data_IF_739448265787
#
_entry.id   IF_739448265787
#
_cell.length_a   1.000
_cell.length_b   1.000
_cell.length_c   1.000
_cell.angle_alpha   90.00
_cell.angle_beta   90.00
_cell.angle_gamma   90.00
#
_symmetry.space_group_name_H-M   'P 1'
#
loop_
_entity.id
_entity.type
_entity.pdbx_description
1 polymer ?
#
# COMPACT_ATOMS: atom_id res chain seq x y z
N UNK A 1 19.29 1.40 1.96
CA UNK A 1 18.60 1.35 3.15
C UNK A 1 17.72 0.33 3.26
N UNK A 2 18.92 -0.39 4.19
CA UNK A 2 17.99 -1.93 4.80
C UNK A 2 17.08 -1.22 5.84
N UNK A 3 16.02 -1.54 5.63
CA UNK A 3 14.80 -1.78 6.61
C UNK A 3 14.49 -3.05 6.74
N UNK A 4 14.94 -3.05 8.18
CA UNK A 4 15.36 -4.29 8.76
C UNK A 4 14.04 -5.08 9.00
N UNK A 5 13.62 -6.38 8.29
CA UNK A 5 12.31 -6.98 7.63
C UNK A 5 11.63 -7.44 9.04
N UNK A 6 12.52 -7.53 10.44
CA UNK A 6 11.59 -8.10 11.30
C UNK A 6 10.51 -6.65 11.92
N UNK A 7 10.44 -5.65 11.65
CA UNK A 7 9.81 -5.21 12.03
C UNK A 7 8.50 -4.17 11.59
N UNK A 8 8.38 -4.83 10.15
CA UNK A 8 6.92 -4.25 9.22
C UNK A 8 6.16 -4.41 10.20
N UNK A 9 5.41 -5.51 10.29
CA UNK A 9 4.34 -6.16 10.89
C UNK A 9 3.89 -5.26 12.15
N UNK A 10 4.78 -5.33 13.03
CA UNK A 10 5.07 -4.41 14.20
C UNK A 10 4.75 -3.25 14.33
N UNK A 11 5.48 -2.54 13.53
CA UNK A 11 5.41 -1.11 13.14
C UNK A 11 4.01 -0.61 12.23
N UNK A 12 3.54 -1.40 11.57
CA UNK A 12 1.83 -1.64 10.97
C UNK A 12 1.07 -1.72 12.26
N UNK A 13 1.12 -2.20 13.11
CA UNK A 13 0.16 -2.62 14.17
C UNK A 13 0.11 -1.17 14.80
N UNK A 14 1.68 -0.36 15.42
CA UNK A 14 1.99 0.41 16.12
C UNK A 14 0.80 1.51 15.49
N UNK A 15 1.57 1.78 14.10
CA UNK A 15 0.68 2.98 13.44
C UNK A 15 -1.12 2.64 13.34
N UNK A 16 -1.42 1.51 13.49
CA UNK A 16 -2.90 1.42 13.54
C UNK A 16 -3.82 1.33 14.45
N UNK A 17 -2.86 0.77 15.89
CA UNK A 17 -3.44 0.82 17.18
C UNK A 17 -4.17 1.44 17.47
N UNK A 18 -4.34 3.20 17.44
CA UNK A 18 -4.93 4.28 17.25
C UNK A 18 -6.47 4.54 16.83
N UNK A 19 -6.63 3.27 15.87
CA UNK A 19 -8.05 3.56 15.29
C UNK A 19 -9.16 3.39 15.57
N UNK A 20 -9.86 4.46 15.57
CA UNK A 20 -11.46 4.14 16.86
C UNK A 20 -12.52 3.73 15.37
N UNK A 21 -12.33 3.23 14.42
CA UNK A 21 -12.86 2.42 13.12
C UNK A 21 -13.78 3.68 12.68
N UNK A 22 -13.97 4.87 13.10
CA UNK A 22 -14.95 5.79 13.19
C UNK A 22 -15.72 6.15 11.87
N UNK A 23 -14.87 5.48 10.30
CA UNK A 23 -15.23 5.40 8.76
C UNK A 23 -15.10 7.12 7.94
N UNK A 24 -14.31 7.99 8.53
CA UNK A 24 -14.48 9.20 7.95
C UNK A 24 -13.48 9.03 6.60
N UNK A 25 -12.20 7.84 6.86
CA UNK A 25 -11.54 7.82 5.56
C UNK A 25 -12.16 7.28 4.52
N UNK A 26 -13.33 6.56 4.82
CA UNK A 26 -14.29 5.69 3.21
C UNK A 26 -14.80 7.02 2.42
N UNK A 27 -15.01 8.29 2.89
CA UNK A 27 -16.19 9.04 2.14
C UNK A 27 -14.87 9.74 0.99
N UNK A 28 -14.14 9.73 1.31
CA UNK A 28 -13.09 10.61 0.49
C UNK A 28 -12.34 9.57 -0.05
N UNK A 29 -12.29 8.00 0.17
CA UNK A 29 -11.73 7.12 -0.80
C UNK A 29 -11.83 7.20 -2.36
N UNK A 30 -11.03 7.26 -3.34
CA UNK A 30 -11.31 7.07 -4.93
C UNK A 30 -11.49 5.63 -5.07
N UNK A 31 -10.87 4.68 -4.71
CA UNK A 31 -11.34 3.21 -4.68
C UNK A 31 -12.60 2.73 -4.10
N UNK A 32 -12.93 2.97 -2.75
CA UNK A 32 -13.87 2.69 -2.23
C UNK A 32 -15.40 3.58 -2.78
N UNK A 33 -15.13 4.91 -3.52
CA UNK A 33 -16.33 5.08 -4.41
C UNK A 33 -16.90 4.29 -5.31
N UNK A 34 -16.03 3.65 -6.16
CA UNK A 34 -16.56 2.58 -7.21
C UNK A 34 -16.58 1.26 -6.61
N UNK A 35 -15.90 0.82 -5.69
CA UNK A 35 -16.13 -0.47 -5.93
C UNK A 35 -17.21 -0.80 -4.74
N UNK A 36 -17.13 0.10 -3.71
CA UNK A 36 -17.82 0.35 -2.76
C UNK A 36 -18.23 -1.11 -1.78
N UNK A 37 -17.00 -2.17 -1.83
CA UNK A 37 -16.95 -3.01 -0.77
C UNK A 37 -15.49 -3.06 0.55
N UNK A 38 -16.33 -3.45 1.70
CA UNK A 38 -15.56 -2.77 2.62
C UNK A 38 -14.18 -3.12 2.88
N UNK A 39 -13.56 -4.34 2.48
CA UNK A 39 -12.46 -4.61 1.69
C UNK A 39 -11.13 -4.15 1.31
N UNK A 40 -11.60 -3.03 0.16
CA UNK A 40 -11.25 -1.75 -0.54
C UNK A 40 -10.87 -0.56 0.19
N UNK A 41 -11.97 -0.24 0.80
CA UNK A 41 -11.88 0.83 1.85
C UNK A 41 -10.39 0.69 2.86
N UNK A 42 -10.18 2.69 3.08
CA UNK A 42 -9.00 2.35 3.75
C UNK A 42 -9.05 2.00 5.41
N UNK A 43 -10.46 2.61 5.94
CA UNK A 43 -10.66 1.58 7.17
C UNK A 43 -10.45 0.07 7.35
N UNK A 44 -11.34 -0.69 5.95
CA UNK A 44 -11.27 -1.83 6.29
C UNK A 44 -9.81 -2.80 5.74
N UNK A 45 -8.79 -2.16 5.30
CA UNK A 45 -7.61 -2.57 5.03
C UNK A 45 -6.83 -2.71 6.28
N UNK A 46 -6.98 -0.97 7.31
CA UNK A 46 -6.30 -0.92 8.42
C UNK A 46 -7.15 -1.98 9.64
N UNK A 47 -8.37 -2.32 9.23
CA UNK A 47 -8.93 -3.10 10.38
C UNK A 47 -8.19 -4.63 9.73
N UNK A 48 -7.72 -5.36 8.55
CA UNK A 48 -7.14 -6.23 8.12
C UNK A 48 -5.77 -6.28 8.04
N UNK A 49 -4.84 -5.49 8.29
CA UNK A 49 -3.18 -4.98 8.43
C UNK A 49 -3.51 -5.43 9.63
N UNK A 50 -4.69 -4.34 10.73
CA UNK A 50 -4.32 -5.12 12.51
C UNK A 50 -4.53 -5.95 12.86
N UNK A 51 -5.55 -7.12 12.12
CA UNK A 51 -5.35 -8.49 12.59
C UNK A 51 -4.14 -9.30 11.76
N UNK A 52 -3.27 -8.46 11.26
CA UNK A 52 -2.09 -9.37 10.40
C UNK A 52 -2.76 -9.55 9.09
N UNK A 53 -3.53 -9.24 8.71
CA UNK A 53 -4.21 -10.00 7.41
C UNK A 53 -3.44 -9.25 6.46
N UNK A 54 -2.85 -9.53 5.88
CA UNK A 54 -1.44 -9.18 4.48
C UNK A 54 -2.04 -9.23 3.25
N UNK A 55 -2.98 -8.95 2.57
CA UNK A 55 -3.47 -9.51 1.33
C UNK A 55 -3.23 -8.68 -0.34
N UNK A 56 -3.55 -9.16 -0.97
CA UNK A 56 -2.77 -8.76 -2.82
C UNK A 56 -3.72 -7.28 -2.66
N UNK A 57 -5.05 -6.76 -2.22
CA UNK A 57 -6.15 -5.99 -2.41
C UNK A 57 -5.54 -4.75 -1.86
N UNK A 58 -4.37 -5.16 -1.13
CA UNK A 58 -3.50 -3.75 -0.34
C UNK A 58 -2.55 -2.85 -1.60
N UNK A 59 -2.84 -3.57 -2.65
CA UNK A 59 -2.04 -3.28 -4.46
C UNK A 59 -3.18 -2.43 -5.14
N UNK A 60 -4.54 -2.37 -4.45
CA UNK A 60 -5.89 -1.18 -4.94
C UNK A 60 -5.36 -0.14 -4.05
N UNK A 61 -5.06 0.46 -2.95
CA UNK A 61 -4.84 1.21 -2.46
C UNK A 61 -4.26 2.68 -3.43
N UNK A 62 -4.64 3.43 -4.11
CA UNK A 62 -4.15 4.71 -5.10
C UNK A 62 -2.46 5.27 -4.23
N UNK A 63 -2.48 5.01 -2.96
CA UNK A 63 -1.38 5.98 -2.20
C UNK A 63 -1.73 7.65 -2.41
N UNK A 64 -3.26 7.68 -2.40
CA UNK A 64 -3.39 9.08 -2.40
C UNK A 64 -3.37 9.98 -1.78
N UNK A 65 -2.96 9.48 0.08
CA UNK A 65 -3.45 10.20 1.20
C UNK A 65 -4.42 10.52 1.52
N UNK A 66 -5.71 10.44 1.08
CA UNK A 66 -6.95 11.72 1.35
C UNK A 66 -7.80 10.99 2.96
N UNK A 67 -7.63 9.60 2.55
CA UNK A 67 -7.53 9.10 4.40
C UNK A 67 -6.90 9.52 5.22
N UNK A 68 -5.56 9.65 5.26
CA UNK A 68 -4.67 10.60 5.96
C UNK A 68 -5.24 12.13 6.93
N UNK A 69 -5.66 13.31 5.29
CA UNK A 69 -6.11 14.29 5.81
C UNK A 69 -6.78 14.09 6.69
N UNK A 70 -8.07 13.37 6.82
CA UNK A 70 -9.45 13.41 7.08
C UNK A 70 -9.16 12.49 8.49
N UNK A 71 -8.26 11.72 8.30
CA UNK A 71 -8.18 11.01 10.16
C UNK A 71 -8.07 12.24 11.24
N UNK A 72 -9.03 11.95 12.59
CA UNK A 72 -8.85 12.81 13.79
C UNK A 72 -7.63 12.08 14.35
N UNK A 73 -7.70 10.67 14.44
CA UNK A 73 -6.29 10.29 15.13
C UNK A 73 -4.73 10.79 14.18
N UNK A 74 -4.66 10.86 12.72
CA UNK A 74 -3.85 11.19 12.71
C UNK A 74 -3.00 10.11 11.99
N UNK A 75 -3.64 9.15 12.06
CA UNK A 75 -2.87 7.79 11.53
C UNK A 75 -2.40 8.05 10.21
N UNK A 76 -1.18 7.33 10.06
CA UNK A 76 -0.76 6.87 8.86
C UNK A 76 -1.38 6.21 7.66
N UNK A 77 -2.05 5.61 7.47
CA UNK A 77 -2.75 4.12 6.67
C UNK A 77 -1.73 4.35 5.61
N UNK A 78 -1.44 5.27 4.62
CA UNK A 78 -0.66 4.86 3.46
C UNK A 78 0.70 4.40 4.20
N UNK A 79 1.39 4.76 4.84
CA UNK A 79 2.49 4.11 5.39
C UNK A 79 2.50 3.02 5.63
N UNK A 80 1.42 2.14 6.37
CA UNK A 80 1.15 1.45 6.84
C UNK A 80 0.62 0.25 5.80
N UNK A 81 0.24 0.63 4.30
CA UNK A 81 -0.01 0.24 2.99
C UNK A 81 0.98 -0.01 2.66
N UNK A 82 2.50 1.06 2.43
CA UNK A 82 3.69 0.87 1.73
C UNK A 82 4.30 -0.25 2.46
N UNK A 83 4.43 -0.05 3.72
CA UNK A 83 4.88 -1.46 4.71
C UNK A 83 4.26 -2.65 4.76
N UNK A 84 2.60 -3.05 4.23
CA UNK A 84 2.31 -4.40 4.00
C UNK A 84 2.68 -4.71 2.76
N UNK A 85 2.95 -3.78 1.72
CA UNK A 85 3.62 -4.35 0.32
C UNK A 85 4.93 -4.96 0.34
N UNK A 86 5.73 -4.13 1.32
CA UNK A 86 7.35 -4.40 1.63
C UNK A 86 7.39 -6.12 1.53
N UNK A 87 6.12 -6.22 2.81
CA UNK A 87 5.92 -7.89 2.84
C UNK A 87 5.91 -8.74 1.83
N UNK A 88 5.58 -8.19 0.94
CA UNK A 88 5.24 -9.00 -0.56
C UNK A 88 6.52 -9.45 -1.08
N UNK A 89 7.00 -8.25 -1.19
CA UNK A 89 8.03 -7.56 -1.57
C UNK A 89 8.81 -9.03 -1.17
N UNK A 90 9.64 -8.75 -0.05
CA UNK A 90 10.75 -9.68 1.03
C UNK A 90 10.14 -10.88 0.96
N UNK A 91 8.92 -11.35 0.69
CA UNK A 91 8.29 -12.63 0.61
C UNK A 91 8.21 -13.20 -1.08
N UNK A 92 8.97 -12.27 -2.14
CA UNK A 92 9.27 -12.62 -3.14
C UNK A 92 7.69 -12.93 -4.04
N UNK A 93 6.76 -12.69 -3.07
CA UNK A 93 5.22 -12.38 -3.79
C UNK A 93 5.28 -11.55 -4.25
N UNK A 94 5.95 -10.42 -5.13
CA UNK A 94 5.24 -8.94 -5.86
C UNK A 94 4.33 -9.38 -6.88
N UNK A 95 3.42 -8.52 -7.34
CA UNK A 95 3.02 -8.50 -8.36
C UNK A 95 3.93 -8.54 -9.91
N UNK A 96 2.96 -9.19 -10.82
CA UNK A 96 3.90 -9.63 -12.11
C UNK A 96 4.36 -8.02 -12.84
N UNK A 97 3.29 -7.29 -12.81
CA UNK A 97 3.02 -6.01 -13.48
C UNK A 97 4.84 -5.32 -12.44
N UNK A 98 4.84 -5.10 -11.61
CA UNK A 98 5.71 -4.53 -10.83
C UNK A 98 7.68 -4.76 -10.78
N UNK A 99 7.45 -6.58 -11.30
CA UNK A 99 8.67 -7.45 -11.56
C UNK A 99 9.04 -7.02 -12.62
N UNK A 100 8.03 -6.77 -14.01
CA UNK A 100 8.05 -6.38 -15.39
C UNK A 100 8.18 -5.43 -15.49
N UNK A 101 8.17 -3.87 -14.71
CA UNK A 101 8.01 -2.94 -14.91
C UNK A 101 10.11 -2.74 -14.18
N UNK A 102 10.40 -3.24 -13.49
CA UNK A 102 12.00 -3.68 -12.55
C UNK A 102 11.91 -4.04 -13.73
N UNK A 103 12.27 -5.03 -14.28
CA UNK A 103 12.92 -5.67 -14.98
C UNK A 103 13.49 -4.66 -16.45
N UNK A 104 12.37 -3.67 -16.85
CA UNK A 104 12.85 -3.08 -18.24
C UNK A 104 13.69 -2.07 -17.64
N UNK A 105 13.53 -1.74 -16.73
CA UNK A 105 14.22 -0.24 -16.04
C UNK A 105 15.54 -1.23 -15.60
N UNK A 106 15.63 -1.97 -15.16
CA UNK A 106 17.21 -2.61 -15.51
C UNK A 106 17.94 -3.30 -16.61
N UNK A 107 17.28 -3.63 -17.92
CA UNK A 107 17.49 -3.65 -19.06
C UNK A 107 17.59 -2.28 -19.73
N UNK A 108 17.19 -1.01 -20.12
CA UNK A 108 16.98 0.26 -20.66
C UNK A 108 16.63 1.41 -19.86
N UNK A 109 16.45 1.50 -18.66
CA UNK A 109 17.03 2.44 -17.66
C UNK A 109 15.89 3.16 -17.95
N UNK A 110 14.48 2.40 -18.72
CA UNK A 110 12.93 3.41 -18.25
C UNK A 110 12.41 1.91 -17.83
N UNK A 111 11.04 2.50 -17.53
CA UNK A 111 9.83 1.24 -17.26
C UNK A 111 9.66 1.11 -18.41
N UNK A 112 9.02 1.73 -19.67
CA UNK A 112 8.33 1.24 -20.78
C UNK A 112 9.36 0.26 -21.51
N UNK A 113 10.86 0.09 -21.72
CA UNK A 113 11.35 -1.51 -22.07
C UNK A 113 11.64 -0.93 -23.33
N UNK A 114 12.34 0.89 -23.44
CA UNK A 114 12.16 1.11 -24.86
C UNK A 114 13.63 1.36 -24.88
N UNK A 115 14.28 0.86 -25.98
CA UNK A 115 15.65 1.42 -26.08
C UNK A 115 15.26 2.89 -26.82
N UNK A 116 16.16 3.75 -25.75
CA UNK A 116 16.57 5.08 -26.43
C UNK A 116 17.32 5.12 -28.02
N UNK A 117 16.62 5.31 -29.01
CA UNK A 117 17.22 5.25 -30.53
C UNK A 117 18.32 6.36 -30.59
N UNK A 118 19.43 6.22 -29.92
CA UNK A 118 20.46 7.05 -30.48
C UNK A 118 20.28 8.32 -31.63
N UNK A 119 19.96 9.32 -31.12
CA UNK A 119 20.27 10.74 -31.96
C UNK A 119 21.49 10.71 -32.58
#
# INVERSE_FOLDING_TARGET
>A
MEIDSHNAREEIKDILEKCTKCGLCKSLCPVFRIVREEQYSPRGMAIMMQNDIIERILYDCTLCKACEIQCPMNLKICDSIIKARNVFVNSKREVRSNNEIIKNLNKTGNIFGIKEDSK
#
